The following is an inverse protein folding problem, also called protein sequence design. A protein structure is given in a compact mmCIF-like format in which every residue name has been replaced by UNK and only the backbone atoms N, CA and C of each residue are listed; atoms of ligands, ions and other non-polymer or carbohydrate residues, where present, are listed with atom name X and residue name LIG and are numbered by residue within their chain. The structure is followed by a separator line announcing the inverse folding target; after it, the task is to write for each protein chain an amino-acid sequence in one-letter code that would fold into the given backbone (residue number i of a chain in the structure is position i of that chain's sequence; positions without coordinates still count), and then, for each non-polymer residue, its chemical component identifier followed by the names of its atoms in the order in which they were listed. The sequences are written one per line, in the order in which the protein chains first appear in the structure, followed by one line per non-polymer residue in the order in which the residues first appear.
data_IF_773374712148
#
_entry.id   IF_773374712148
#
_cell.length_a   1.000
_cell.length_b   1.000
_cell.length_c   1.000
_cell.angle_alpha   90.00
_cell.angle_beta   90.00
_cell.angle_gamma   90.00
#
_symmetry.space_group_name_H-M   'P 1'
#
loop_
_entity.id
_entity.type
_entity.pdbx_description
1 polymer ?
#
# COMPACT_ATOMS: atom_id res chain seq x y z
N UNK A 1 -25.41 46.52 -36.93
CA UNK A 1 -26.17 45.40 -36.08
C UNK A 1 -25.03 43.86 -36.12
N UNK A 2 -24.77 44.14 -37.30
CA UNK A 2 -23.61 42.55 -36.91
C UNK A 2 -22.53 42.74 -36.26
N UNK A 3 -22.01 43.36 -36.28
CA UNK A 3 -20.65 43.92 -35.06
C UNK A 3 -21.37 43.60 -33.70
N UNK A 4 -22.28 44.27 -33.03
CA UNK A 4 -22.83 44.27 -31.82
C UNK A 4 -23.08 42.68 -31.66
N UNK A 5 -23.68 41.89 -32.68
CA UNK A 5 -24.42 40.33 -32.29
C UNK A 5 -23.27 39.46 -32.50
N UNK A 6 -21.82 39.71 -32.99
CA UNK A 6 -20.60 38.95 -32.84
C UNK A 6 -20.12 39.64 -31.24
N UNK A 7 -19.61 40.69 -31.40
CA UNK A 7 -19.68 40.82 -29.85
C UNK A 7 -20.20 40.31 -28.61
N UNK A 8 -21.93 40.09 -28.76
CA UNK A 8 -22.06 39.66 -27.86
C UNK A 8 -22.54 38.56 -28.03
N UNK A 9 -22.20 37.66 -28.86
CA UNK A 9 -21.94 36.29 -29.27
C UNK A 9 -20.72 35.93 -28.40
N UNK A 10 -19.54 36.25 -28.77
CA UNK A 10 -18.07 36.09 -27.94
C UNK A 10 -18.10 36.76 -26.40
N UNK A 11 -18.92 37.51 -25.80
CA UNK A 11 -19.51 37.80 -24.31
C UNK A 11 -19.91 36.52 -24.15
N UNK A 12 -21.01 36.06 -24.86
CA UNK A 12 -21.84 34.69 -23.99
C UNK A 12 -20.58 33.84 -24.04
N UNK A 13 -20.16 33.27 -25.11
CA UNK A 13 -18.85 32.48 -25.11
C UNK A 13 -17.78 32.72 -24.10
N UNK A 14 -17.19 33.51 -23.69
CA UNK A 14 -16.32 34.16 -22.58
C UNK A 14 -16.88 33.63 -21.11
N UNK A 15 -18.70 34.45 -21.18
CA UNK A 15 -19.38 33.88 -19.71
C UNK A 15 -19.16 32.50 -20.32
N UNK A 16 -19.14 31.71 -20.82
CA UNK A 16 -19.74 29.93 -20.58
C UNK A 16 -18.28 29.48 -19.84
N UNK A 17 -17.38 29.79 -20.83
CA UNK A 17 -16.07 29.07 -20.47
C UNK A 17 -15.82 29.72 -19.10
N UNK A 18 -15.87 30.62 -18.29
CA UNK A 18 -15.65 31.50 -17.38
C UNK A 18 -16.41 30.58 -16.53
N UNK A 19 -17.69 30.29 -16.26
CA UNK A 19 -18.35 29.65 -15.82
C UNK A 19 -17.83 28.70 -15.48
N UNK A 20 -17.60 27.55 -16.56
CA UNK A 20 -17.22 26.35 -16.29
C UNK A 20 -15.72 26.13 -15.68
N UNK A 21 -14.89 27.03 -15.74
CA UNK A 21 -13.36 27.42 -15.31
C UNK A 21 -13.72 27.43 -13.85
N UNK A 22 -14.60 28.51 -13.36
CA UNK A 22 -15.39 28.62 -11.85
C UNK A 22 -15.95 27.22 -11.52
N UNK A 23 -16.46 26.34 -12.01
CA UNK A 23 -16.58 25.06 -11.79
C UNK A 23 -15.69 24.44 -11.34
N UNK A 24 -14.68 23.98 -12.03
CA UNK A 24 -13.77 23.03 -11.81
C UNK A 24 -12.84 23.40 -10.84
N UNK A 25 -12.99 25.09 -10.86
CA UNK A 25 -11.86 25.60 -9.54
C UNK A 25 -12.44 25.18 -7.83
N UNK A 26 -14.00 25.48 -7.82
CA UNK A 26 -14.31 24.99 -7.29
C UNK A 26 -14.53 23.78 -6.35
N UNK A 27 -14.49 22.49 -7.16
CA UNK A 27 -14.13 21.32 -6.85
C UNK A 27 -12.65 20.72 -6.31
N UNK A 28 -11.90 21.74 -7.21
CA UNK A 28 -10.52 21.47 -7.16
C UNK A 28 -9.67 22.37 -5.96
N UNK A 29 -10.36 23.21 -5.43
CA UNK A 29 -10.54 24.17 -4.26
C UNK A 29 -10.32 23.09 -2.97
N UNK A 30 -11.36 21.89 -2.29
CA UNK A 30 -11.70 21.12 -1.82
C UNK A 30 -9.96 20.27 -1.83
N UNK A 31 -9.87 19.84 -2.86
CA UNK A 31 -9.15 18.54 -3.24
C UNK A 31 -7.54 19.33 -3.07
N UNK A 32 -7.10 20.02 -3.47
CA UNK A 32 -6.50 21.24 -3.08
C UNK A 32 -5.89 21.47 -1.69
N UNK A 33 -6.86 21.51 -0.64
CA UNK A 33 -6.44 21.74 0.45
C UNK A 33 -6.16 20.48 1.36
N UNK A 34 -6.78 19.20 0.95
CA UNK A 34 -7.15 18.30 1.55
C UNK A 34 -5.45 17.75 1.15
N UNK A 35 -4.68 17.84 0.04
CA UNK A 35 -3.54 17.32 -0.59
C UNK A 35 -2.76 18.37 0.20
N UNK A 36 -2.68 19.35 -0.10
CA UNK A 36 -1.57 20.47 1.28
C UNK A 36 -1.69 19.51 2.60
N UNK A 37 -2.35 19.58 3.08
CA UNK A 37 -2.04 18.48 4.39
C UNK A 37 -1.28 17.12 3.89
N UNK A 38 -1.82 16.55 3.44
CA UNK A 38 -1.41 15.16 3.68
C UNK A 38 -0.01 15.34 2.65
N UNK A 39 0.95 16.24 1.92
CA UNK A 39 1.56 16.40 1.35
C UNK A 39 2.36 16.89 2.29
N UNK A 40 2.14 17.56 3.07
CA UNK A 40 3.08 18.44 4.09
C UNK A 40 3.40 17.31 4.84
N UNK A 41 2.40 16.42 5.52
CA UNK A 41 2.93 15.15 6.52
C UNK A 41 3.73 14.08 5.76
N UNK A 42 3.58 13.94 4.44
CA UNK A 42 4.72 13.16 3.64
C UNK A 42 5.93 13.52 3.56
N UNK A 43 5.83 14.75 3.28
CA UNK A 43 7.58 15.56 3.52
C UNK A 43 8.12 15.16 4.54
N UNK A 44 7.40 15.39 5.62
CA UNK A 44 7.97 15.25 7.02
C UNK A 44 8.72 14.25 6.99
N UNK A 45 7.62 12.77 7.24
CA UNK A 45 8.51 11.42 6.68
C UNK A 45 9.29 11.24 5.85
N UNK A 46 9.22 11.73 4.96
CA UNK A 46 10.72 12.15 3.51
C UNK A 46 12.08 12.65 4.00
N UNK A 47 11.60 13.95 4.44
CA UNK A 47 12.90 14.72 5.08
C UNK A 47 13.32 13.69 6.71
N UNK A 48 12.79 12.58 6.80
CA UNK A 48 13.23 12.00 7.84
C UNK A 48 13.49 12.85 8.99
N UNK A 49 12.27 13.30 9.59
CA UNK A 49 12.11 13.46 11.29
C UNK A 49 11.93 12.61 11.63
N UNK A 50 11.98 12.47 13.22
CA UNK A 50 11.28 11.59 14.09
C UNK A 50 9.50 11.74 13.85
N UNK A 51 9.25 10.40 13.58
CA UNK A 51 8.11 10.06 13.39
C UNK A 51 7.36 9.51 15.12
N UNK A 52 8.05 9.21 16.01
CA UNK A 52 7.98 8.74 17.39
C UNK A 52 6.90 9.16 17.81
N UNK A 53 6.58 10.34 17.92
CA UNK A 53 5.41 11.21 18.83
C UNK A 53 4.65 11.29 18.41
N UNK A 54 4.48 11.31 16.50
CA UNK A 54 3.00 11.26 16.20
C UNK A 54 2.62 9.85 15.87
N UNK A 55 3.23 8.49 15.59
CA UNK A 55 3.00 7.66 15.57
C UNK A 55 2.53 6.96 17.33
N UNK A 56 2.86 6.88 17.93
CA UNK A 56 2.08 6.74 19.48
C UNK A 56 0.65 7.60 19.40
N UNK A 57 0.75 8.94 19.25
CA UNK A 57 -0.63 9.75 18.96
C UNK A 57 -1.20 9.33 18.21
N UNK A 58 -1.52 8.80 16.96
CA UNK A 58 -1.93 7.75 15.95
C UNK A 58 -2.46 6.35 16.76
N UNK A 59 -1.65 6.03 17.55
CA UNK A 59 -1.80 5.30 18.45
C UNK A 59 -2.77 4.91 19.01
N UNK A 60 -2.52 5.93 20.33
CA UNK A 60 -3.60 6.12 21.23
C UNK A 60 -4.74 6.78 20.22
N UNK A 61 -5.11 7.68 19.39
CA UNK A 61 -6.16 7.99 18.88
C UNK A 61 -6.65 7.17 18.19
N UNK A 62 -6.19 6.14 17.25
CA UNK A 62 -6.93 5.14 17.44
C UNK A 62 -7.79 4.17 18.45
N UNK A 63 -6.86 3.41 20.01
CA UNK A 63 -7.50 3.28 20.60
C UNK A 63 -8.89 3.76 21.16
N UNK A 64 -8.40 5.06 21.33
CA UNK A 64 -9.63 6.33 22.07
C UNK A 64 -10.99 6.22 21.28
N UNK A 65 -10.74 6.00 19.55
CA UNK A 65 -11.47 6.46 18.15
C UNK A 65 -12.58 4.63 19.10
N UNK A 66 -11.78 3.53 18.61
CA UNK A 66 -12.56 2.79 19.00
C UNK A 66 -12.94 2.59 20.27
N UNK A 67 -12.66 2.84 21.50
CA UNK A 67 -13.44 2.45 22.72
C UNK A 67 -14.87 3.20 22.77
N UNK A 68 -14.61 4.42 22.07
CA UNK A 68 -15.67 5.52 22.17
C UNK A 68 -16.84 4.43 21.19
N UNK A 69 -16.22 4.26 19.80
CA UNK A 69 -17.28 3.09 19.27
C UNK A 69 -18.12 2.31 19.75
N UNK A 70 -17.30 1.23 20.46
CA UNK A 70 -17.81 0.12 21.06
C UNK A 70 -18.37 0.00 22.70
N UNK A 71 -17.46 1.53 23.30
CA UNK A 71 -18.18 1.73 24.63
C UNK A 71 -18.67 3.12 24.55
N UNK A 72 -19.83 3.41 23.92
CA UNK A 72 -20.50 4.62 23.88
C UNK A 72 -20.83 5.35 25.34
N UNK A 73 -20.14 6.52 25.75
CA UNK A 73 -20.66 7.16 27.17
C UNK A 73 -22.54 7.42 27.19
N UNK A 74 -22.71 7.51 25.71
CA UNK A 74 -24.15 8.01 26.42
C UNK A 74 -25.38 6.81 26.39
N UNK A 75 -24.84 5.37 26.23
CA UNK A 75 -25.55 3.94 26.29
C UNK A 75 -25.01 3.37 27.15
N UNK A 76 -26.22 2.72 28.02
CA UNK A 76 -25.84 1.63 28.67
C UNK A 76 -24.80 0.83 29.10
N UNK A 77 -24.18 0.50 30.33
CA UNK A 77 -23.24 -0.39 29.83
C UNK A 77 -23.55 -1.91 29.32
N UNK A 78 -24.99 -2.17 29.57
CA UNK A 78 -25.60 -3.49 29.25
C UNK A 78 -25.50 -3.49 27.95
N UNK A 79 -25.80 -2.38 27.27
CA UNK A 79 -25.92 -2.47 25.81
C UNK A 79 -24.25 -2.56 25.11
N UNK A 80 -23.29 -2.12 25.74
CA UNK A 80 -22.08 -2.13 25.41
C UNK A 80 -21.22 -3.05 24.58
N UNK A 81 -20.34 -3.26 23.32
CA UNK A 81 -20.22 -4.25 22.12
C UNK A 81 -18.83 -4.70 22.92
N UNK A 82 -18.50 -4.64 24.05
CA UNK A 82 -17.24 -5.76 24.52
C UNK A 82 -16.60 -6.48 24.28
N UNK A 83 -17.57 -7.62 23.55
CA UNK A 83 -16.71 -8.20 22.66
C UNK A 83 -16.25 -8.13 21.63
N UNK A 84 -16.96 -7.13 20.54
CA UNK A 84 -16.81 -6.56 19.40
C UNK A 84 -15.63 -5.69 19.71
N UNK A 85 -14.86 -4.93 20.57
CA UNK A 85 -13.85 -4.14 21.04
C UNK A 85 -12.69 -4.97 21.19
N UNK A 86 -13.14 -6.73 22.27
CA UNK A 86 -12.19 -7.35 22.28
C UNK A 86 -11.83 -8.34 20.94
N UNK A 87 -12.78 -8.79 20.29
CA UNK A 87 -13.02 -9.02 18.39
C UNK A 87 -11.39 -8.16 17.66
N UNK A 88 -11.73 -6.87 17.97
CA UNK A 88 -11.11 -6.15 16.94
C UNK A 88 -9.95 -6.12 17.21
N UNK A 89 -9.33 -6.33 18.57
CA UNK A 89 -7.60 -5.95 18.93
C UNK A 89 -7.16 -7.55 19.20
N UNK A 90 -7.98 -8.61 19.06
CA UNK A 90 -7.04 -9.92 19.29
C UNK A 90 -6.27 -10.18 18.20
N UNK A 91 -5.33 -10.67 19.06
CA UNK A 91 -3.90 -10.98 18.05
C UNK A 91 -3.14 -10.06 17.71
N UNK A 92 -3.53 -8.56 17.69
CA UNK A 92 -2.40 -7.53 17.44
C UNK A 92 -2.00 -6.29 18.85
N UNK A 93 -3.31 -6.42 19.70
CA UNK A 93 -3.18 -5.65 20.55
C UNK A 93 -3.09 -6.78 22.36
N UNK A 94 -4.14 -6.66 21.94
CA UNK A 94 -4.41 -7.96 23.37
C UNK A 94 -3.87 -9.61 23.11
N UNK A 95 -4.31 -10.09 24.17
CA UNK A 95 -4.71 -11.61 24.13
C UNK A 95 -5.88 -12.44 24.56
N UNK A 96 -5.79 -13.52 24.65
CA UNK A 96 -7.09 -14.15 25.18
C UNK A 96 -7.72 -13.96 26.51
N UNK A 97 -6.60 -13.89 27.60
CA UNK A 97 -6.57 -13.25 29.06
C UNK A 97 -6.90 -12.11 29.30
N UNK A 98 -7.17 -10.69 28.09
CA UNK A 98 -6.92 -9.74 28.40
C UNK A 98 -8.68 -9.34 28.41
N UNK A 99 -9.07 -7.85 28.86
CA UNK A 99 -10.29 -7.13 28.86
C UNK A 99 -11.47 -8.21 29.27
N UNK A 100 -11.14 -8.88 30.04
CA UNK A 100 -12.20 -10.20 30.76
C UNK A 100 -12.62 -9.38 32.03
N UNK A 101 -13.76 -8.94 31.97
CA UNK A 101 -14.56 -8.28 32.76
C UNK A 101 -15.81 -9.12 33.32
N UNK A 102 -16.36 -9.62 34.68
CA UNK A 102 -17.29 -10.10 34.93
C UNK A 102 -18.38 -8.85 35.13
N UNK A 103 -19.63 -9.38 35.29
CA UNK A 103 -20.83 -8.99 34.92
C UNK A 103 -20.98 -7.26 35.73
N UNK A 104 -20.92 -7.52 36.82
CA UNK A 104 -20.48 -6.48 38.22
C UNK A 104 -19.65 -5.37 38.19
N UNK A 105 -18.32 -5.83 37.11
CA UNK A 105 -17.06 -5.38 37.03
C UNK A 105 -17.55 -4.48 35.97
N UNK A 106 -18.34 -4.95 34.82
CA UNK A 106 -19.01 -3.54 33.50
C UNK A 106 -19.83 -2.81 34.17
N UNK A 107 -20.58 -3.29 35.73
CA UNK A 107 -21.25 -1.75 35.86
C UNK A 107 -20.68 -0.84 36.13
N UNK A 108 -19.34 -0.87 37.05
CA UNK A 108 -18.58 0.23 37.51
C UNK A 108 -17.64 0.45 36.38
N UNK A 109 -17.91 0.30 34.81
CA UNK A 109 -16.71 0.23 34.63
C UNK A 109 -16.86 1.61 33.43
N UNK A 110 -15.63 2.44 33.68
CA UNK A 110 -15.41 3.87 32.84
C UNK A 110 -14.69 3.39 31.53
N UNK A 111 -15.00 3.76 30.54
CA UNK A 111 -14.77 3.80 29.05
C UNK A 111 -12.81 4.18 28.79
N UNK A 112 -12.66 5.42 29.77
CA UNK A 112 -11.44 6.21 29.92
C UNK A 112 -10.59 4.69 30.53
N UNK A 113 -10.62 3.89 31.72
CA UNK A 113 -10.48 3.28 32.16
C UNK A 113 -9.84 2.00 31.01
N UNK A 114 -10.34 1.52 30.23
CA UNK A 114 -10.57 0.62 29.46
C UNK A 114 -9.44 1.04 28.20
N UNK A 115 -9.55 2.57 27.89
CA UNK A 115 -8.96 2.95 26.84
C UNK A 115 -7.40 3.18 27.48
N UNK A 116 -7.35 3.08 28.91
CA UNK A 116 -6.27 3.30 29.67
C UNK A 116 -5.40 1.95 29.28
N UNK A 117 -5.69 1.27 29.71
CA UNK A 117 -5.45 -0.32 29.80
C UNK A 117 -4.72 -0.50 28.51
N UNK A 118 -5.61 -0.06 27.37
CA UNK A 118 -4.85 -0.63 25.63
C UNK A 118 -3.86 0.11 25.59
N UNK A 119 -3.71 1.59 26.02
CA UNK A 119 -2.72 2.09 25.38
C UNK A 119 -1.27 1.99 26.18
N UNK A 120 -1.36 1.50 27.25
CA UNK A 120 -0.27 0.99 28.49
C UNK A 120 0.27 -0.47 27.90
N UNK A 121 -0.68 -1.47 27.37
CA UNK A 121 -0.36 -2.40 26.46
C UNK A 121 0.41 -2.22 25.20
N UNK A 122 0.12 -1.31 24.35
CA UNK A 122 0.61 -0.54 23.34
C UNK A 122 1.99 0.24 23.56
N UNK A 123 1.93 0.61 24.49
CA UNK A 123 3.50 1.12 24.93
C UNK A 123 4.16 0.14 25.23
N UNK A 124 3.89 -1.23 26.27
CA UNK A 124 4.20 -2.09 26.41
C UNK A 124 5.27 -3.48 25.21
N UNK A 125 3.99 -2.94 24.34
CA UNK A 125 4.28 -3.41 22.73
C UNK A 125 5.36 -2.63 21.88
N UNK A 126 5.41 -1.74 21.73
CA UNK A 126 6.10 -0.74 21.33
C UNK A 126 7.40 -0.50 22.15
N UNK A 127 7.89 -0.31 22.80
CA UNK A 127 9.30 -0.42 23.89
C UNK A 127 9.39 -2.06 23.99
N UNK A 128 8.94 -3.15 24.10
CA UNK A 128 9.44 -4.07 23.60
C UNK A 128 9.87 -4.27 21.97
N UNK A 129 9.49 -3.76 20.90
CA UNK A 129 10.04 -4.14 19.56
C UNK A 129 11.09 -2.92 19.61
N UNK A 130 11.31 -1.72 20.39
CA UNK A 130 12.24 -0.48 20.04
C UNK A 130 13.32 -1.31 20.63
N UNK A 131 13.35 -1.86 21.21
CA UNK A 131 13.88 -2.43 22.30
C UNK A 131 14.69 -3.98 21.48
N UNK A 132 14.20 -4.69 21.00
CA UNK A 132 14.13 -5.89 20.26
C UNK A 132 14.74 -5.27 18.37
N UNK A 133 14.52 -4.20 17.90
CA UNK A 133 14.63 -3.88 16.50
C UNK A 133 16.27 -2.81 16.82
N UNK A 134 16.36 -2.06 18.02
CA UNK A 134 17.52 -0.99 17.93
C UNK A 134 16.53 0.42 18.05
N UNK A 135 16.68 1.48 18.69
CA UNK A 135 15.98 2.98 18.18
C UNK A 135 16.24 3.23 16.76
N UNK A 136 17.77 2.83 15.96
CA UNK A 136 17.56 3.54 14.76
C UNK A 136 16.76 2.85 13.71
N UNK A 137 16.71 1.38 13.60
CA UNK A 137 16.06 0.78 12.91
C UNK A 137 14.57 0.94 13.16
N UNK A 138 13.86 1.33 14.49
CA UNK A 138 12.72 1.54 15.08
C UNK A 138 12.13 2.84 13.65
N UNK A 139 12.97 3.64 14.03
CA UNK A 139 12.48 4.98 13.10
C UNK A 139 12.73 4.39 11.70
N UNK A 140 13.21 3.89 11.19
CA UNK A 140 13.04 3.68 10.17
C UNK A 140 11.69 2.61 9.76
N UNK A 141 11.47 1.64 10.59
CA UNK A 141 10.08 0.90 10.28
C UNK A 141 9.21 1.94 10.56
N UNK A 142 9.28 3.20 11.58
CA UNK A 142 7.90 4.00 11.97
C UNK A 142 7.88 4.94 10.32
N UNK A 143 9.33 5.18 9.65
CA UNK A 143 8.78 6.19 8.43
C UNK A 143 8.35 5.40 7.32
N UNK A 144 9.13 4.31 7.43
CA UNK A 144 8.18 3.22 5.77
C UNK A 144 6.76 2.42 6.22
N UNK A 145 6.14 2.44 7.52
CA UNK A 145 4.94 1.84 8.15
C UNK A 145 3.80 2.91 7.74
N UNK A 146 4.05 4.37 8.05
CA UNK A 146 3.18 5.56 8.26
C UNK A 146 3.13 6.08 6.13
N UNK A 147 4.64 5.59 6.02
CA UNK A 147 4.75 6.58 4.22
C UNK A 147 3.76 5.28 3.46
N UNK A 148 3.97 4.34 3.76
CA UNK A 148 3.14 3.25 2.96
C UNK A 148 1.52 3.07 3.05
N UNK A 149 1.18 3.21 4.52
CA UNK A 149 -0.05 3.72 4.79
C UNK A 149 -0.57 4.80 3.91
N UNK A 150 -0.19 6.09 3.95
CA UNK A 150 -0.43 7.38 3.53
C UNK A 150 -0.01 7.34 2.59
N UNK A 151 0.24 6.58 1.73
CA UNK A 151 0.37 6.39 0.07
C UNK A 151 -1.02 5.95 -0.39
N UNK A 152 -0.99 4.62 0.26
CA UNK A 152 -2.02 3.49 -0.39
C UNK A 152 -3.37 4.61 0.11
N UNK A 153 -4.10 4.85 1.15
CA UNK A 153 -4.97 5.36 1.45
C UNK A 153 -5.23 6.85 0.97
N UNK A 154 -4.03 7.66 0.36
CA UNK A 154 -4.48 8.52 -0.49
C UNK A 154 -4.56 8.17 -1.55
N UNK A 155 -4.48 7.38 -1.92
CA UNK A 155 -4.37 7.11 -3.79
C UNK A 155 -6.02 6.55 -3.83
N UNK A 156 -6.36 5.64 -2.95
CA UNK A 156 -8.29 5.38 -2.69
C UNK A 156 -8.86 6.27 -2.13
N UNK A 157 -8.40 7.12 -1.78
CA UNK A 157 -9.11 8.48 -1.63
C UNK A 157 -9.06 9.52 -3.15
N UNK A 158 -7.84 9.43 -3.11
CA UNK A 158 -8.19 9.96 -4.88
C UNK A 158 -9.18 9.86 -5.70
N UNK A 159 -8.97 8.48 -6.04
CA UNK A 159 -10.24 7.58 -6.93
C UNK A 159 -11.32 7.57 -6.46
N UNK A 160 -11.90 7.53 -5.11
CA UNK A 160 -12.97 8.41 -3.93
C UNK A 160 -13.68 9.22 -4.60
N UNK A 161 -12.82 10.23 -4.07
CA UNK A 161 -13.59 11.23 -4.85
C UNK A 161 -13.83 11.90 -6.35
N UNK A 162 -12.59 11.30 -7.43
CA UNK A 162 -13.04 11.40 -8.63
C UNK A 162 -14.24 10.74 -8.88
N UNK A 163 -14.98 9.77 -8.16
CA UNK A 163 -16.06 9.13 -8.33
C UNK A 163 -17.02 9.86 -7.76
N UNK A 164 -17.10 10.52 -6.85
CA UNK A 164 -18.29 11.75 -6.14
C UNK A 164 -18.08 12.88 -6.87
N UNK A 165 -17.09 13.15 -7.68
CA UNK A 165 -16.93 14.68 -8.10
C UNK A 165 -18.44 14.09 -9.84
N UNK A 166 -17.73 13.16 -10.47
CA UNK A 166 -18.91 12.40 -11.52
C UNK A 166 -20.22 12.13 -10.83
N UNK A 167 -20.33 11.27 -9.83
CA UNK A 167 -22.05 10.71 -8.75
C UNK A 167 -22.45 12.21 -8.43
N UNK A 168 -22.04 13.63 -7.79
CA UNK A 168 -22.98 14.52 -7.41
C UNK A 168 -23.45 15.27 -8.36
N UNK A 169 -23.30 15.29 -9.21
CA UNK A 169 -23.89 15.91 -10.54
C UNK A 169 -25.32 15.41 -10.65
N UNK A 170 -25.60 14.10 -10.15
CA UNK A 170 -27.17 13.25 -10.68
C UNK A 170 -27.85 14.19 -8.98
N UNK A 171 -27.12 14.30 -8.39
CA UNK A 171 -27.78 15.19 -6.49
C UNK A 171 -28.37 16.61 -7.00
N UNK A 172 -28.36 17.11 -8.09
CA UNK A 172 -28.63 18.78 -8.44
C UNK A 172 -29.73 18.35 -8.78
N UNK A 173 -30.07 17.26 -9.06
CA UNK A 173 -32.11 17.05 -9.50
C UNK A 173 -32.94 17.18 -7.83
N UNK A 174 -32.30 17.52 -6.78
CA UNK A 174 -32.49 17.78 -5.63
C UNK A 174 -32.61 18.96 -5.02
N UNK A 175 -32.61 20.47 -6.02
CA UNK A 175 -32.25 21.47 -6.04
C UNK A 175 -31.14 22.01 -4.47
N UNK A 176 -30.15 20.96 -4.37
CA UNK A 176 -29.22 21.58 -3.24
C UNK A 176 -28.03 21.66 -4.40
N UNK A 177 -26.91 22.47 -3.96
CA UNK A 177 -25.67 22.84 -5.03
C UNK A 177 -24.52 21.97 -4.73
N UNK A 178 -24.16 21.09 -6.18
CA UNK A 178 -23.74 19.89 -5.37
C UNK A 178 -22.10 19.98 -5.13
N UNK A 179 -21.67 21.42 -5.24
CA UNK A 179 -20.52 21.87 -4.61
C UNK A 179 -20.40 21.54 -3.51
N UNK A 180 -21.53 22.28 -2.85
CA UNK A 180 -21.56 22.23 -1.08
C UNK A 180 -21.83 20.61 -0.95
N UNK A 181 -22.80 20.21 -1.06
CA UNK A 181 -22.52 18.44 -1.15
C UNK A 181 -21.60 17.92 -1.30
N UNK A 182 -20.64 18.06 -2.35
CA UNK A 182 -19.21 17.26 -2.56
C UNK A 182 -18.26 18.14 -1.66
N UNK A 183 -18.08 19.28 -1.48
CA UNK A 183 -17.50 19.62 0.12
C UNK A 183 -17.84 18.81 1.22
N UNK A 184 -18.86 18.57 1.49
CA UNK A 184 -19.58 17.84 2.70
C UNK A 184 -18.92 16.24 3.02
N UNK A 185 -19.48 15.75 1.78
CA UNK A 185 -19.17 14.47 1.55
C UNK A 185 -17.75 13.73 1.23
N UNK A 186 -17.19 14.91 0.66
CA UNK A 186 -15.64 14.62 0.87
C UNK A 186 -14.59 14.98 2.20
N UNK A 187 -15.68 15.98 3.07
CA UNK A 187 -14.90 16.24 4.17
C UNK A 187 -14.76 14.65 4.98
N UNK A 188 -15.98 14.27 5.38
CA UNK A 188 -16.22 13.02 5.53
C UNK A 188 -15.56 11.35 5.43
N UNK A 189 -15.60 11.82 3.87
CA UNK A 189 -14.31 10.60 3.21
C UNK A 189 -13.01 11.17 3.85
N UNK A 190 -12.58 12.18 3.79
CA UNK A 190 -11.20 12.53 4.02
C UNK A 190 -10.88 12.52 5.94
N UNK A 191 -11.68 12.60 6.32
CA UNK A 191 -11.54 12.23 7.75
C UNK A 191 -11.78 10.52 7.80
N UNK A 192 -12.64 9.63 6.81
CA UNK A 192 -12.58 8.07 7.26
C UNK A 192 -11.02 7.86 7.07
N UNK A 193 -10.54 8.19 5.54
CA UNK A 193 -9.09 8.55 5.52
C UNK A 193 -8.38 8.32 6.41
N UNK A 194 -8.06 9.54 6.94
CA UNK A 194 -7.35 10.04 8.42
C UNK A 194 -7.55 8.91 9.68
N UNK A 195 -8.62 8.26 9.91
CA UNK A 195 -8.94 7.34 10.46
C UNK A 195 -8.39 6.11 10.48
N UNK A 196 -8.25 5.40 8.82
CA UNK A 196 -7.92 4.55 8.18
C UNK A 196 -6.21 3.90 8.58
N UNK A 197 -5.70 5.56 8.21
CA UNK A 197 -4.25 5.75 7.86
C UNK A 197 -3.57 5.25 9.44
N UNK A 198 -4.33 5.71 10.82
CA UNK A 198 -4.23 6.32 12.40
C UNK A 198 -4.21 4.21 12.23
N UNK A 199 -5.64 3.89 12.37
CA UNK A 199 -5.06 2.54 12.47
C UNK A 199 -4.60 1.12 12.02
N UNK A 200 -4.55 1.46 10.55
CA UNK A 200 -3.87 1.26 9.99
C UNK A 200 -2.70 1.29 10.32
N UNK A 201 -1.76 1.98 10.76
CA UNK A 201 -0.53 2.35 10.74
C UNK A 201 -0.35 1.82 12.20
N UNK A 202 -1.16 1.93 13.56
CA UNK A 202 -1.10 1.56 14.51
C UNK A 202 -0.76 -0.25 14.76
N UNK A 203 -1.76 -0.62 13.70
CA UNK A 203 -1.81 -2.04 13.70
C UNK A 203 -0.32 -2.80 13.22
N UNK A 204 0.25 -1.77 11.99
CA UNK A 204 1.48 -2.49 11.79
C UNK A 204 2.33 -2.17 12.21
N UNK A 205 2.69 -1.20 13.01
CA UNK A 205 3.26 -0.47 14.32
C UNK A 205 3.93 -2.23 15.21
N UNK A 206 2.27 -2.10 15.59
CA UNK A 206 2.02 -3.39 17.00
C UNK A 206 2.47 -4.71 16.30
N UNK A 207 2.27 -5.17 15.51
CA UNK A 207 2.47 -6.42 14.37
C UNK A 207 4.13 -6.70 13.80
N UNK A 208 4.68 -5.62 13.66
CA UNK A 208 5.47 -5.66 12.76
C UNK A 208 6.84 -6.45 13.31
N UNK A 209 7.16 -7.71 12.37
CA UNK A 209 8.27 -8.55 13.49
C UNK A 209 9.54 -8.19 11.68
N UNK A 210 11.07 -8.08 12.04
CA UNK A 210 11.86 -8.11 11.70
C UNK A 210 12.55 -9.37 10.65
N UNK A 211 12.06 -9.68 9.54
CA UNK A 211 12.64 -10.43 8.89
C UNK A 211 14.38 -11.07 9.03
N UNK A 212 14.68 -12.23 10.22
CA UNK A 212 16.20 -11.98 10.28
C UNK A 212 16.38 -13.07 8.93
N UNK A 213 17.88 -12.49 8.31
CA UNK A 213 18.08 -12.92 7.14
C UNK A 213 17.83 -14.71 7.06
N UNK A 214 18.17 -15.03 8.23
CA UNK A 214 18.05 -16.85 8.13
C UNK A 214 17.01 -17.17 7.80
N UNK A 215 16.00 -16.90 7.75
CA UNK A 215 14.68 -17.01 7.64
C UNK A 215 13.83 -16.89 6.17
N UNK A 216 14.85 -16.57 5.34
CA UNK A 216 14.83 -15.77 3.55
C UNK A 216 14.53 -17.46 3.19
N UNK A 217 13.61 -18.28 2.40
CA UNK A 217 13.78 -19.43 2.03
C UNK A 217 14.92 -19.42 1.09
N UNK A 218 15.76 -20.10 1.13
CA UNK A 218 16.89 -19.88 0.32
C UNK A 218 15.92 -20.83 -0.85
N UNK A 219 16.13 -20.06 -2.50
CA UNK A 219 15.40 -20.76 -3.65
C UNK A 219 15.90 -21.38 -3.89
N UNK A 220 15.54 -22.65 -3.57
CA UNK A 220 16.42 -24.33 -3.79
C UNK A 220 15.82 -24.15 -5.42
N UNK A 221 16.99 -24.02 -6.23
CA UNK A 221 16.65 -24.19 -7.76
C UNK A 221 16.04 -25.43 -8.36
N UNK A 222 14.73 -25.77 -8.22
CA UNK A 222 13.80 -26.68 -8.76
C UNK A 222 13.90 -26.10 -9.97
N UNK A 223 14.34 -27.65 -10.55
CA UNK A 223 14.58 -27.79 -11.93
C UNK A 223 15.87 -27.07 -12.78
N UNK A 224 16.60 -27.43 -13.24
CA UNK A 224 17.49 -27.95 -14.00
C UNK A 224 16.25 -28.10 -15.30
N UNK A 225 16.60 -26.86 -16.21
CA UNK A 225 15.70 -27.22 -17.12
C UNK A 225 16.02 -28.57 -18.15
N UNK A 226 14.98 -29.64 -18.09
CA UNK A 226 14.59 -31.15 -18.65
C UNK A 226 14.05 -30.45 -19.97
N UNK A 227 15.08 -30.37 -20.60
CA UNK A 227 14.42 -29.87 -22.10
C UNK A 227 13.70 -31.47 -22.28
N UNK A 228 11.90 -30.83 -22.52
CA UNK A 228 11.12 -31.49 -23.19
C UNK A 228 11.50 -31.03 -24.84
N UNK A 229 11.82 -32.46 -25.15
CA UNK A 229 12.35 -32.73 -26.44
C UNK A 229 12.01 -34.44 -26.77
N UNK A 230 10.82 -34.59 -27.06
CA UNK A 230 10.22 -36.30 -27.83
C UNK A 230 10.61 -37.57 -27.05
N UNK A 231 9.41 -38.62 -26.56
CA UNK A 231 9.48 -39.90 -26.90
C UNK A 231 8.04 -40.29 -27.18
N UNK A 232 8.01 -40.55 -27.98
CA UNK A 232 6.84 -41.67 -28.74
C UNK A 232 8.07 -42.93 -28.12
N UNK A 233 7.29 -44.01 -28.00
CA UNK A 233 7.32 -45.30 -28.02
C UNK A 233 8.75 -46.29 -28.35
N UNK A 234 9.71 -46.33 -27.10
CA UNK A 234 9.98 -48.15 -27.87
C UNK A 234 11.63 -47.86 -27.60
N UNK A 235 11.67 -49.20 -27.08
CA UNK A 235 13.11 -49.75 -26.72
C UNK A 235 14.23 -49.85 -26.74
N UNK A 236 15.30 -51.00 -26.08
CA UNK A 236 15.97 -51.25 -24.91
C UNK A 236 17.54 -50.65 -25.61
N UNK A 237 18.18 -50.47 -24.13
CA UNK A 237 19.81 -50.84 -24.46
C UNK A 237 20.79 -49.68 -25.31
N UNK A 238 21.47 -49.61 -24.79
CA UNK A 238 22.85 -49.11 -24.89
C UNK A 238 23.29 -47.90 -24.62
N UNK A 239 24.00 -47.51 -23.63
CA UNK A 239 24.64 -45.88 -23.17
C UNK A 239 25.44 -45.58 -24.04
N UNK A 240 25.69 -44.42 -25.04
CA UNK A 240 25.85 -43.87 -25.94
C UNK A 240 26.65 -42.73 -25.68
N UNK A 241 28.22 -42.93 -25.30
CA UNK A 241 29.23 -41.92 -25.35
C UNK A 241 29.17 -40.39 -26.30
N UNK A 242 29.41 -39.61 -25.69
CA UNK A 242 29.29 -38.77 -27.06
C UNK A 242 30.67 -38.22 -27.87
N UNK A 243 30.56 -38.89 -28.89
CA UNK A 243 31.51 -38.65 -30.23
C UNK A 243 32.11 -37.28 -30.11
N UNK A 244 33.03 -37.10 -29.88
CA UNK A 244 33.99 -35.94 -30.01
C UNK A 244 34.13 -35.45 -31.53
N UNK A 245 33.12 -34.64 -31.95
CA UNK A 245 33.00 -34.47 -33.63
C UNK A 245 34.41 -33.50 -33.91
N UNK A 246 35.37 -34.06 -34.51
CA UNK A 246 36.85 -33.35 -34.56
C UNK A 246 36.56 -32.59 -35.66
N UNK A 247 36.76 -30.64 -35.60
CA UNK A 247 36.98 -29.83 -36.12
C UNK A 247 37.26 -29.69 -37.43
N UNK A 248 36.49 -29.88 -38.25
CA UNK A 248 36.77 -29.97 -39.43
C UNK A 248 38.04 -28.56 -40.13
N UNK A 249 38.85 -28.67 -40.84
CA UNK A 249 40.02 -27.82 -40.92
C UNK A 249 39.06 -26.62 -42.31
N UNK A 250 39.12 -25.54 -41.61
CA UNK A 250 38.90 -24.47 -43.05
C UNK A 250 39.63 -24.30 -44.01
N UNK A 251 39.04 -23.97 -45.57
CA UNK A 251 39.55 -24.30 -46.43
C UNK A 251 41.02 -23.12 -47.12
N UNK A 252 41.27 -22.43 -45.82
CA UNK A 252 42.33 -21.91 -45.86
C UNK A 252 43.71 -22.28 -44.80
N UNK A 253 42.94 -22.86 -43.60
CA UNK A 253 44.09 -23.56 -42.69
C UNK A 253 44.85 -24.43 -43.06
N UNK A 254 45.86 -24.56 -42.42
CA UNK A 254 47.33 -25.85 -43.04
C UNK A 254 46.88 -27.42 -42.83
N UNK A 255 46.92 -27.75 -43.86
CA UNK A 255 46.35 -29.17 -44.19
C UNK A 255 46.70 -30.06 -43.44
N UNK A 256 45.84 -31.00 -42.47
CA UNK A 256 46.06 -31.68 -41.55
C UNK A 256 47.10 -32.80 -41.78
N UNK A 257 47.31 -33.32 -43.19
CA UNK A 257 48.19 -34.40 -43.89
C UNK A 257 49.44 -34.20 -43.40
N UNK A 258 50.19 -32.99 -43.29
CA UNK A 258 50.98 -32.40 -43.31
C UNK A 258 52.27 -31.94 -44.36
N UNK A 259 51.31 -31.98 -45.26
CA UNK A 259 51.92 -31.12 -46.07
C UNK A 259 52.54 -29.87 -46.65
N UNK A 260 52.51 -29.09 -45.54
CA UNK A 260 52.66 -27.43 -45.64
C UNK A 260 51.87 -26.72 -46.63
N UNK A 261 50.85 -26.94 -47.27
CA UNK A 261 50.03 -26.23 -48.25
C UNK A 261 48.37 -26.30 -47.35
N UNK A 262 48.23 -24.88 -47.94
CA UNK A 262 46.31 -24.70 -47.48
C UNK A 262 45.36 -25.74 -47.93
N UNK A 263 45.03 -26.36 -46.87
CA UNK A 263 43.54 -27.34 -46.79
C UNK A 263 42.90 -27.20 -48.56
N UNK A 264 42.27 -26.32 -48.81
CA UNK A 264 41.96 -25.76 -50.41
C UNK A 264 42.59 -26.31 -51.64
N UNK A 265 44.12 -26.40 -51.53
CA UNK A 265 45.35 -26.57 -52.20
C UNK A 265 46.08 -28.10 -52.31
N UNK A 266 45.72 -28.84 -51.26
CA UNK A 266 45.16 -30.45 -50.82
C UNK A 266 44.76 -31.47 -50.68
N UNK A 267 44.06 -31.87 -49.21
CA UNK A 267 43.00 -32.98 -49.52
C UNK A 267 41.71 -32.06 -49.46
N UNK A 268 41.74 -31.11 -49.53
CA UNK A 268 40.12 -30.30 -49.85
C UNK A 268 40.10 -29.52 -51.28
N UNK A 269 41.04 -29.72 -52.33
CA UNK A 269 41.15 -29.59 -53.48
C UNK A 269 40.03 -30.13 -54.33
N UNK A 270 39.58 -31.40 -54.07
CA UNK A 270 38.32 -31.99 -54.51
C UNK A 270 37.01 -31.74 -54.05
N UNK A 271 36.94 -31.51 -52.33
CA UNK A 271 35.92 -30.94 -51.88
C UNK A 271 35.07 -29.64 -52.06
#
# INVERSE_FOLDING_TARGET
MVSNSIESAQRKVESRNFAIRKNVLQYDEVMNSQRQIIYSQRDQVLNGENMKEQIQKMVYGAIEHNVKQYLPESVPHEEWDMMGLREHYMGWLIGPEDLHFTKSEIEDLEPEHVATELKNKADAIYQAKEAEFTSPIMREVERVVLLRNVDQEWMDHIDAMEQLQDGIRLRAYANQDPVVEYRIEGFDMFDSMIAAIRENTAKMILTVRLRKKEEAPQREQVAKETSAGAASAGDKTVQKQPVHKQKKPGRNDPCPCGSGLKYKKCCGRNE
#
